data_IF_693711028313
#
_entry.id   IF_693711028313
#
_cell.length_a   1.000
_cell.length_b   1.000
_cell.length_c   1.000
_cell.angle_alpha   90.00
_cell.angle_beta   90.00
_cell.angle_gamma   90.00
#
_symmetry.space_group_name_H-M   'P 1'
#
loop_
_entity.id
_entity.type
_entity.pdbx_description
1 polymer ?
#
# COMPACT_ATOMS: atom_id res chain seq x y z
N UNK A 1 33.10 -3.00 49.34
CA UNK A 1 31.64 -3.32 49.11
C UNK A 1 31.78 -2.38 47.76
N UNK A 2 31.99 -2.72 46.56
CA UNK A 2 31.76 -1.56 45.33
C UNK A 2 30.99 -2.37 44.17
N UNK A 3 30.38 -3.59 44.43
CA UNK A 3 30.17 -3.79 42.89
C UNK A 3 28.32 -4.17 43.01
N UNK A 4 28.15 -3.54 43.92
CA UNK A 4 26.56 -3.77 44.10
C UNK A 4 26.08 -2.24 43.69
N UNK A 5 26.58 -1.10 44.06
CA UNK A 5 25.72 -0.17 43.95
C UNK A 5 26.35 0.43 42.21
N UNK A 6 27.37 0.06 41.99
CA UNK A 6 27.76 -0.33 40.10
C UNK A 6 26.30 -1.07 39.16
N UNK A 7 26.14 -2.11 39.89
CA UNK A 7 25.57 -3.13 39.03
C UNK A 7 23.72 -2.44 39.13
N UNK A 8 23.41 -1.81 40.47
CA UNK A 8 22.27 -0.94 40.66
C UNK A 8 22.13 0.14 39.68
N UNK A 9 23.34 0.90 40.02
CA UNK A 9 23.28 2.15 38.73
C UNK A 9 23.12 1.87 37.49
N UNK A 10 23.45 1.11 36.50
CA UNK A 10 23.66 0.47 35.50
C UNK A 10 22.48 -0.11 35.00
N UNK A 11 21.74 -0.55 35.95
CA UNK A 11 20.24 -1.32 35.79
C UNK A 11 19.24 0.03 35.74
N UNK A 12 19.72 1.07 36.50
CA UNK A 12 19.08 2.03 36.46
C UNK A 12 19.07 3.41 35.40
N UNK A 13 20.17 3.34 34.84
CA UNK A 13 20.67 3.72 33.62
C UNK A 13 19.48 3.21 32.21
N UNK A 14 19.83 2.00 32.30
CA UNK A 14 19.03 1.02 31.01
C UNK A 14 17.57 1.24 31.33
N UNK A 15 17.01 0.96 32.30
CA UNK A 15 15.67 1.38 32.92
C UNK A 15 15.13 3.04 31.99
N UNK A 16 15.79 3.77 32.83
CA UNK A 16 15.26 5.09 32.28
C UNK A 16 15.64 5.66 31.13
N UNK A 17 16.91 4.92 30.29
CA UNK A 17 17.14 5.70 28.64
C UNK A 17 15.64 4.83 28.37
N UNK A 18 14.93 3.20 28.48
CA UNK A 18 13.90 2.86 27.53
C UNK A 18 12.68 3.71 28.48
N UNK A 19 12.43 3.95 29.52
CA UNK A 19 11.53 4.58 30.01
C UNK A 19 11.03 6.13 29.17
N UNK A 20 12.35 6.89 28.64
CA UNK A 20 12.40 8.36 28.04
C UNK A 20 11.85 7.79 26.55
N UNK A 21 11.70 6.65 26.41
CA UNK A 21 11.46 6.57 24.38
C UNK A 21 10.54 5.40 24.39
N UNK A 22 9.32 6.10 24.88
CA UNK A 22 7.84 5.36 25.39
C UNK A 22 7.01 5.53 23.81
N UNK A 23 6.56 4.48 23.55
CA UNK A 23 5.58 4.15 22.95
C UNK A 23 5.06 4.88 21.44
N UNK A 24 6.38 6.11 21.31
CA UNK A 24 5.74 6.96 20.04
C UNK A 24 6.69 6.62 18.68
N UNK A 25 7.72 5.88 19.23
CA UNK A 25 8.19 5.43 17.66
C UNK A 25 7.74 3.86 17.47
N UNK A 26 6.84 3.21 18.67
CA UNK A 26 6.41 1.70 17.94
C UNK A 26 4.98 2.26 17.19
N UNK A 27 4.50 3.47 17.10
CA UNK A 27 3.28 3.82 16.48
C UNK A 27 4.24 4.36 15.21
N UNK A 28 5.12 5.22 14.71
CA UNK A 28 5.59 5.36 13.75
C UNK A 28 5.77 4.28 12.75
N UNK A 29 6.98 3.49 13.08
CA UNK A 29 7.00 1.96 12.52
C UNK A 29 5.83 1.18 11.77
N UNK A 30 4.87 1.63 12.71
CA UNK A 30 3.70 0.66 12.25
C UNK A 30 2.25 0.93 11.16
N UNK A 31 2.86 2.18 10.35
CA UNK A 31 1.69 2.49 9.44
C UNK A 31 2.46 1.36 8.66
N UNK A 32 1.94 0.36 8.51
CA UNK A 32 1.94 -0.75 7.13
C UNK A 32 0.48 -0.30 6.21
N UNK A 33 0.69 0.02 5.76
CA UNK A 33 0.69 0.37 4.49
C UNK A 33 -0.62 -0.34 3.41
N UNK A 34 -2.12 0.66 3.77
CA UNK A 34 -3.09 -0.53 3.70
C UNK A 34 -3.25 -1.27 2.43
N UNK A 35 -3.48 -2.31 2.51
CA UNK A 35 -3.31 -3.02 1.07
C UNK A 35 -3.97 -2.87 0.08
N UNK A 36 -4.79 -1.87 -0.17
CA UNK A 36 -5.31 -1.28 -0.48
C UNK A 36 -4.70 -0.45 -1.55
N UNK A 37 -4.22 0.06 -1.26
CA UNK A 37 -2.53 1.26 -1.80
C UNK A 37 -2.02 0.57 -2.24
N UNK A 38 -1.54 -0.74 -2.29
CA UNK A 38 -0.50 -2.06 -2.85
C UNK A 38 -1.07 -2.09 -4.42
N UNK A 39 -2.44 -2.10 -4.01
CA UNK A 39 -2.84 -2.77 -5.42
C UNK A 39 -4.26 -1.62 -6.11
N UNK A 40 -4.02 -0.48 -5.22
CA UNK A 40 -4.27 0.91 -6.29
C UNK A 40 -3.49 0.67 -7.79
N UNK A 41 -4.35 1.18 -8.58
CA UNK A 41 -3.98 1.04 -10.10
C UNK A 41 -4.14 -0.72 -10.68
N UNK A 42 -3.82 -1.28 -10.10
CA UNK A 42 -3.93 -2.87 -10.32
C UNK A 42 -5.47 -3.39 -10.49
N UNK A 43 -6.31 -3.21 -9.74
CA UNK A 43 -7.52 -3.57 -9.50
C UNK A 43 -8.46 -2.73 -10.41
N UNK A 44 -8.24 -1.38 -10.62
CA UNK A 44 -8.97 -1.00 -12.11
C UNK A 44 -8.07 -1.29 -13.48
N UNK A 45 -7.25 -1.22 -13.69
CA UNK A 45 -6.39 -2.07 -14.61
C UNK A 45 -7.33 -3.66 -15.12
N UNK A 46 -6.74 -4.51 -14.06
CA UNK A 46 -7.50 -6.05 -14.57
C UNK A 46 -9.04 -5.43 -15.04
N UNK A 47 -10.03 -4.64 -13.85
CA UNK A 47 -11.34 -4.86 -14.70
C UNK A 47 -11.17 -3.85 -15.83
N UNK A 48 -10.29 -3.17 -16.44
CA UNK A 48 -10.65 -2.36 -17.48
C UNK A 48 -10.21 -2.93 -18.86
N UNK A 49 -8.79 -3.97 -18.22
CA UNK A 49 -9.12 -4.98 -19.82
C UNK A 49 -9.98 -6.41 -19.47
N UNK A 50 -10.91 -6.50 -18.59
CA UNK A 50 -11.38 -7.69 -18.12
C UNK A 50 -12.45 -7.12 -18.85
N UNK A 51 -12.71 -5.79 -18.42
CA UNK A 51 -13.99 -5.07 -18.52
C UNK A 51 -14.00 -4.57 -20.02
N UNK A 52 -12.69 -4.19 -21.06
CA UNK A 52 -12.66 -3.50 -22.00
C UNK A 52 -13.42 -4.34 -23.30
N UNK A 53 -12.33 -6.34 -23.23
CA UNK A 53 -13.49 -6.38 -24.03
C UNK A 53 -14.62 -6.82 -24.43
N UNK A 54 -15.92 -6.11 -23.36
CA UNK A 54 -16.90 -5.63 -24.10
C UNK A 54 -16.93 -4.13 -24.74
N UNK A 55 -16.19 -2.90 -24.22
CA UNK A 55 -15.72 -1.77 -24.77
C UNK A 55 -15.31 -1.65 -26.44
N UNK A 56 -14.45 -2.74 -26.48
CA UNK A 56 -13.68 -2.74 -27.78
C UNK A 56 -14.63 -3.37 -28.63
N UNK A 57 -15.45 -4.28 -28.76
CA UNK A 57 -16.44 -5.03 -29.58
C UNK A 57 -17.41 -3.56 -29.71
N UNK A 58 -17.82 -2.55 -29.19
CA UNK A 58 -18.67 -1.78 -29.85
C UNK A 58 -17.74 -0.79 -30.56
N UNK A 59 -16.77 -0.69 -30.69
CA UNK A 59 -15.79 0.07 -31.72
C UNK A 59 -15.79 -0.17 -32.64
N UNK A 60 -15.40 -1.83 -32.44
CA UNK A 60 -15.27 -2.12 -34.12
C UNK A 60 -16.92 -2.53 -34.81
N UNK A 61 -17.72 -3.16 -34.19
CA UNK A 61 -18.94 -2.72 -34.54
C UNK A 61 -19.40 -1.65 -35.54
N UNK A 62 -18.82 -0.45 -34.71
CA UNK A 62 -19.47 1.30 -35.02
C UNK A 62 -18.85 0.74 -36.88
N UNK A 63 -17.40 0.81 -36.69
CA UNK A 63 -16.31 0.88 -38.03
C UNK A 63 -17.09 0.26 -38.91
N UNK A 64 -17.61 -0.93 -38.85
CA UNK A 64 -18.84 -1.57 -40.17
C UNK A 64 -19.67 -1.46 -40.62
N UNK A 65 -20.57 -0.51 -39.69
CA UNK A 65 -21.39 0.36 -40.16
C UNK A 65 -21.25 1.08 -41.22
N UNK A 66 -19.99 2.09 -40.67
CA UNK A 66 -19.78 3.31 -41.96
C UNK A 66 -19.19 2.97 -43.73
N UNK A 67 -18.99 1.37 -43.54
CA UNK A 67 -18.53 1.13 -44.85
C UNK A 67 -19.77 0.66 -45.78
N UNK A 68 -20.89 0.45 -45.08
CA UNK A 68 -22.22 -0.44 -45.67
C UNK A 68 -23.05 1.18 -46.91
N UNK A 69 -22.78 2.36 -46.22
CA UNK A 69 -23.49 3.43 -46.93
C UNK A 69 -22.54 3.86 -47.98
N UNK A 70 -21.57 3.83 -48.26
CA UNK A 70 -20.68 4.08 -49.21
C UNK A 70 -20.57 3.28 -50.65
N UNK A 71 -21.54 2.33 -50.96
CA UNK A 71 -21.80 1.15 -52.30
C UNK A 71 -22.97 1.36 -52.36
N UNK A 72 -24.16 2.43 -52.20
CA UNK A 72 -24.92 2.82 -52.63
C UNK A 72 -25.49 4.00 -53.44
#
# INVERSE_FOLDING_TARGET
>A
MASGDELVKYITERVVSYMETPKEERRKQKYKEPWTVKWFGMIPFSLSQLGGGAADKRRQKRRKVNTRNLHD
#
